data_IF_455309582804
#
_entry.id   IF_455309582804
#
_cell.length_a   1.000
_cell.length_b   1.000
_cell.length_c   1.000
_cell.angle_alpha   90.00
_cell.angle_beta   90.00
_cell.angle_gamma   90.00
#
_symmetry.space_group_name_H-M   'P 1'
#
loop_
_entity.id
_entity.type
_entity.pdbx_description
1 polymer ?
#
# COMPACT_ATOMS: atom_id res chain seq x y z
N UNK A 1 -11.43 27.49 -24.86
CA UNK A 1 -12.54 27.65 -23.39
C UNK A 1 -12.31 26.56 -22.25
N UNK A 2 -12.41 27.68 -21.13
CA UNK A 2 -12.29 26.15 -20.16
C UNK A 2 -13.90 25.40 -19.97
N UNK A 3 -13.75 24.60 -20.19
CA UNK A 3 -15.06 23.37 -20.04
C UNK A 3 -15.90 23.27 -18.54
N UNK A 4 -16.58 24.26 -18.06
CA UNK A 4 -17.35 24.02 -16.70
C UNK A 4 -18.53 22.76 -17.50
N UNK A 5 -17.81 22.10 -16.19
CA UNK A 5 -18.72 20.71 -16.77
C UNK A 5 -19.64 20.77 -15.31
N UNK A 6 -20.69 20.42 -14.72
CA UNK A 6 -21.59 20.19 -13.95
C UNK A 6 -21.53 18.39 -13.91
N UNK A 7 -21.42 17.85 -13.04
CA UNK A 7 -21.76 16.20 -12.61
C UNK A 7 -22.24 15.56 -12.09
N UNK A 8 -23.13 14.37 -11.85
CA UNK A 8 -23.44 14.36 -10.32
C UNK A 8 -22.62 13.30 -9.57
N UNK A 9 -21.18 12.96 -9.68
CA UNK A 9 -20.32 12.73 -9.33
C UNK A 9 -18.51 13.42 -9.74
N UNK A 10 -17.99 13.62 -8.70
CA UNK A 10 -16.51 14.25 -9.41
C UNK A 10 -16.10 12.96 -8.55
N UNK A 11 -15.02 12.44 -9.01
CA UNK A 11 -13.34 11.40 -8.14
C UNK A 11 -12.55 12.06 -7.94
N UNK A 12 -11.93 12.36 -7.11
CA UNK A 12 -10.12 12.58 -6.98
C UNK A 12 -9.36 11.65 -7.01
N UNK A 13 -8.77 11.29 -7.82
CA UNK A 13 -7.77 10.74 -7.98
C UNK A 13 -7.72 9.30 -8.39
N UNK A 14 -6.98 8.60 -9.15
CA UNK A 14 -7.45 7.56 -10.56
C UNK A 14 -6.66 6.54 -9.74
N UNK A 15 -6.36 6.20 -8.98
CA UNK A 15 -5.72 4.43 -7.72
C UNK A 15 -7.17 3.53 -8.68
N UNK A 16 -6.88 2.76 -7.64
CA UNK A 16 -7.83 1.38 -7.51
C UNK A 16 -8.95 1.90 -7.05
N UNK A 17 -8.95 2.61 -5.98
CA UNK A 17 -10.24 3.41 -5.43
C UNK A 17 -11.01 3.93 -6.00
N UNK A 18 -10.51 5.43 -6.53
CA UNK A 18 -11.04 6.05 -7.51
C UNK A 18 -11.59 5.73 -8.71
N UNK A 19 -10.91 4.62 -9.71
CA UNK A 19 -11.60 3.95 -10.71
C UNK A 19 -12.91 2.92 -10.31
N UNK A 20 -12.93 2.12 -9.45
CA UNK A 20 -13.49 1.70 -8.86
C UNK A 20 -15.25 2.15 -8.51
N UNK A 21 -14.93 3.52 -7.55
CA UNK A 21 -15.94 4.08 -7.17
C UNK A 21 -16.41 4.59 -8.91
N UNK A 22 -15.83 5.44 -9.87
CA UNK A 22 -16.12 6.02 -11.04
C UNK A 22 -16.74 4.44 -12.02
N UNK A 23 -16.49 3.37 -12.04
CA UNK A 23 -17.44 2.48 -12.55
C UNK A 23 -18.34 2.03 -11.87
N UNK A 24 -18.52 2.01 -10.66
CA UNK A 24 -19.79 2.33 -9.80
C UNK A 24 -21.00 3.10 -10.09
N UNK A 25 -20.51 4.30 -10.23
CA UNK A 25 -21.23 5.33 -10.59
C UNK A 25 -22.13 5.47 -12.14
N UNK A 26 -20.96 5.03 -13.18
CA UNK A 26 -20.96 5.34 -14.61
C UNK A 26 -22.26 4.16 -14.51
N UNK A 27 -22.07 3.25 -13.92
CA UNK A 27 -23.03 1.70 -14.07
C UNK A 27 -24.50 2.45 -13.68
N UNK A 28 -23.99 2.80 -12.22
CA UNK A 28 -25.55 3.71 -12.08
C UNK A 28 -26.22 4.24 -12.82
N UNK A 29 -25.69 5.11 -14.28
CA UNK A 29 -26.09 5.99 -14.89
C UNK A 29 -25.55 7.09 -14.39
N UNK A 30 -24.99 7.88 -13.37
CA UNK A 30 -24.48 9.24 -13.13
C UNK A 30 -23.72 9.85 -14.02
N UNK A 31 -23.47 11.17 -14.09
CA UNK A 31 -22.62 11.50 -14.91
C UNK A 31 -21.24 11.38 -13.91
N UNK A 32 -20.48 11.13 -14.39
CA UNK A 32 -18.93 11.28 -14.06
C UNK A 32 -17.62 11.83 -14.26
N UNK A 33 -16.90 12.55 -13.46
CA UNK A 33 -15.89 12.45 -13.77
C UNK A 33 -14.34 12.26 -12.84
N UNK A 34 -13.69 11.77 -13.25
CA UNK A 34 -11.98 11.35 -12.24
C UNK A 34 -11.10 12.51 -12.65
N UNK A 35 -10.74 12.95 -11.57
CA UNK A 35 -9.22 13.95 -11.76
C UNK A 35 -8.31 13.46 -11.07
N UNK A 36 -7.15 13.11 -12.11
CA UNK A 36 -5.89 12.80 -11.56
C UNK A 36 -4.54 13.71 -11.60
N UNK A 37 -4.02 13.54 -10.42
CA UNK A 37 -2.85 14.73 -10.67
C UNK A 37 -1.14 14.16 -11.72
N UNK A 38 -1.20 12.65 -11.63
CA UNK A 38 -0.28 12.81 -12.82
C UNK A 38 -0.60 12.01 -14.21
N UNK A 39 0.09 12.16 -14.77
CA UNK A 39 -0.16 11.83 -16.32
C UNK A 39 -0.59 10.28 -16.49
N UNK A 40 -0.51 9.30 -15.10
CA UNK A 40 -1.01 7.84 -15.39
C UNK A 40 -2.13 7.89 -14.27
N UNK A 41 -2.51 7.04 -14.39
CA UNK A 41 -3.55 6.04 -13.45
C UNK A 41 -2.91 5.16 -12.92
N UNK A 42 -3.38 4.64 -12.08
CA UNK A 42 -2.73 3.23 -10.68
C UNK A 42 -2.36 3.80 -9.42
N UNK A 43 -2.07 5.15 -9.44
CA UNK A 43 -2.27 5.67 -7.61
C UNK A 43 -0.36 5.19 -7.44
N UNK A 44 -0.72 4.31 -6.31
CA UNK A 44 0.64 3.41 -5.69
C UNK A 44 1.35 2.19 -6.46
N UNK A 45 0.47 1.91 -7.92
CA UNK A 45 1.28 0.92 -8.75
C UNK A 45 1.77 1.87 -9.96
N UNK A 46 2.49 1.34 -10.10
CA UNK A 46 3.94 1.89 -11.06
C UNK A 46 4.78 0.92 -11.86
N UNK A 47 4.50 0.27 -12.85
CA UNK A 47 5.26 -0.88 -13.71
C UNK A 47 6.15 0.02 -14.59
N UNK A 48 7.41 -0.17 -14.84
CA UNK A 48 8.37 0.20 -15.47
C UNK A 48 9.29 -1.05 -16.65
N UNK A 49 9.59 -0.96 -17.77
CA UNK A 49 10.12 -1.60 -18.10
C UNK A 49 11.59 -1.52 -18.89
N UNK A 50 12.58 -2.25 -18.89
CA UNK A 50 13.53 -2.20 -19.44
C UNK A 50 13.56 -2.05 -20.48
N UNK A 51 14.31 -1.39 -21.80
CA UNK A 51 14.94 -1.34 -22.92
C UNK A 51 14.47 -3.26 -23.61
N UNK A 52 14.73 -3.79 -22.75
CA UNK A 52 14.68 -5.44 -23.66
C UNK A 52 13.46 -6.12 -23.28
N UNK A 53 12.33 -5.06 -22.55
CA UNK A 53 11.18 -5.90 -22.02
C UNK A 53 11.25 -6.75 -21.00
N UNK A 54 11.90 -6.49 -19.88
CA UNK A 54 12.22 -6.76 -18.54
C UNK A 54 11.53 -6.18 -17.81
N UNK A 55 9.87 -6.36 -16.66
CA UNK A 55 9.20 -5.98 -16.03
C UNK A 55 9.47 -5.37 -14.69
N UNK A 56 9.10 -4.54 -14.25
CA UNK A 56 9.75 -3.93 -13.25
C UNK A 56 8.43 -3.31 -12.12
N UNK A 57 8.06 -3.85 -11.12
CA UNK A 57 6.72 -3.53 -10.50
C UNK A 57 7.70 -2.71 -9.60
N UNK A 58 7.42 -1.22 -9.61
CA UNK A 58 8.10 -0.07 -8.89
C UNK A 58 7.06 0.35 -7.72
N UNK A 59 5.95 -0.14 -7.59
CA UNK A 59 5.05 -0.13 -6.59
C UNK A 59 4.46 -1.63 -5.95
N UNK A 60 3.41 -1.78 -5.66
CA UNK A 60 2.50 -2.68 -5.03
C UNK A 60 2.32 -4.07 -6.63
N UNK A 61 2.23 -5.02 -6.13
CA UNK A 61 2.57 -6.06 -7.11
C UNK A 61 1.81 -7.42 -7.04
N UNK A 62 1.53 -7.38 -5.80
CA UNK A 62 1.21 -8.69 -5.42
C UNK A 62 -0.59 -8.91 -5.18
N UNK A 63 -0.91 -9.72 -5.41
CA UNK A 63 -2.44 -10.33 -5.03
C UNK A 63 -2.25 -11.94 -4.50
N UNK A 64 -3.04 -12.14 -3.24
CA UNK A 64 -3.68 -13.05 -2.87
C UNK A 64 -4.87 -14.01 -2.77
N UNK A 65 -5.19 -15.08 -3.12
CA UNK A 65 -6.46 -15.84 -3.22
C UNK A 65 -7.59 -15.48 -2.86
N UNK A 66 -7.49 -14.92 -1.37
CA UNK A 66 -8.56 -14.06 -0.15
C UNK A 66 -8.85 -12.46 -0.61
N UNK A 67 -8.14 -11.84 -1.72
CA UNK A 67 -8.43 -10.77 -2.12
C UNK A 67 -9.31 -10.92 -3.22
N UNK A 68 -10.32 -11.08 -2.73
CA UNK A 68 -11.65 -11.32 -4.06
C UNK A 68 -12.32 -9.98 -5.15
N UNK A 69 -12.02 -8.89 -4.45
CA UNK A 69 -12.59 -8.07 -5.10
C UNK A 69 -11.70 -7.15 -6.24
N UNK A 70 -10.32 -7.66 -5.89
CA UNK A 70 -9.08 -7.32 -7.00
C UNK A 70 -9.21 -8.70 -8.00
N UNK A 71 -9.60 -9.81 -7.84
CA UNK A 71 -9.40 -10.89 -8.18
C UNK A 71 -10.59 -11.20 -9.16
N UNK A 72 -11.60 -10.72 -9.23
CA UNK A 72 -12.84 -9.86 -9.94
C UNK A 72 -12.27 -9.20 -11.22
N UNK A 73 -11.64 -8.33 -10.78
CA UNK A 73 -11.14 -7.16 -11.54
C UNK A 73 -9.71 -7.69 -12.57
N UNK A 74 -9.20 -8.80 -12.07
CA UNK A 74 -8.42 -9.29 -12.91
C UNK A 74 -9.10 -10.53 -13.70
N UNK A 75 -9.98 -11.27 -13.46
CA UNK A 75 -11.01 -12.09 -14.22
C UNK A 75 -11.56 -11.53 -15.18
N UNK A 76 -12.42 -9.89 -14.86
CA UNK A 76 -13.83 -9.41 -15.57
C UNK A 76 -12.11 -8.88 -16.95
N UNK A 77 -11.37 -8.64 -16.59
CA UNK A 77 -10.42 -7.83 -17.55
C UNK A 77 -9.13 -8.44 -18.25
N UNK A 78 -9.61 -9.89 -17.81
CA UNK A 78 -8.77 -10.93 -18.54
C UNK A 78 -6.77 -10.75 -18.60
N UNK A 79 -6.62 -10.23 -17.27
CA UNK A 79 -5.04 -10.15 -17.12
C UNK A 79 -4.86 -11.24 -17.00
N UNK A 80 -3.51 -11.77 -17.61
CA UNK A 80 -2.50 -12.46 -17.09
C UNK A 80 -2.15 -13.01 -15.74
N UNK A 81 -1.80 -14.07 -14.82
CA UNK A 81 -1.62 -13.89 -14.16
C UNK A 81 -0.31 -15.16 -13.70
N UNK A 82 0.54 -15.34 -12.96
CA UNK A 82 1.89 -16.08 -12.56
C UNK A 82 2.08 -16.04 -11.05
N UNK A 83 2.26 -16.99 -10.64
CA UNK A 83 2.67 -17.21 -9.21
C UNK A 83 3.77 -16.78 -9.32
N UNK A 84 4.10 -16.02 -7.83
CA UNK A 84 5.49 -15.15 -7.06
C UNK A 84 6.69 -16.71 -7.07
N UNK A 85 7.54 -16.47 -7.74
CA UNK A 85 8.94 -17.50 -7.74
C UNK A 85 9.05 -17.77 -5.93
N UNK A 86 8.91 -18.77 -6.38
CA UNK A 86 9.40 -19.37 -4.40
C UNK A 86 9.68 -20.72 -4.24
N UNK A 87 10.09 -21.34 -5.13
CA UNK A 87 10.51 -22.45 -5.28
C UNK A 87 12.25 -22.63 -4.93
N UNK A 88 12.87 -23.42 -3.56
CA UNK A 88 13.99 -23.71 -2.88
C UNK A 88 13.98 -22.72 -1.61
N UNK A 89 15.11 -23.12 -0.76
CA UNK A 89 15.03 -22.02 0.65
C UNK A 89 15.17 -21.10 0.61
N UNK A 90 14.17 -20.66 1.62
CA UNK A 90 14.19 -19.18 2.02
C UNK A 90 15.48 -18.74 3.26
N UNK A 91 15.73 -18.01 3.00
CA UNK A 91 17.02 -17.43 4.05
C UNK A 91 16.36 -16.75 5.13
N UNK A 92 16.36 -17.00 6.52
CA UNK A 92 16.20 -16.15 7.47
C UNK A 92 17.48 -15.57 8.00
N UNK A 93 18.03 -14.52 7.86
CA UNK A 93 18.94 -13.87 8.98
C UNK A 93 18.99 -13.53 10.11
N UNK A 94 19.04 -14.20 11.51
CA UNK A 94 18.26 -14.34 12.60
C UNK A 94 19.28 -13.43 13.51
N UNK A 95 19.85 -11.95 13.97
CA UNK A 95 20.79 -12.06 14.51
C UNK A 95 22.90 -12.29 14.06
N UNK A 96 22.91 -12.32 12.71
CA UNK A 96 23.59 -12.94 12.07
C UNK A 96 23.69 -14.38 11.66
N UNK A 97 22.94 -14.67 12.06
CA UNK A 97 22.82 -16.18 11.74
C UNK A 97 21.91 -17.00 10.88
N UNK A 98 22.57 -18.03 10.00
CA UNK A 98 21.17 -18.20 8.91
C UNK A 98 20.56 -18.99 9.50
N UNK A 99 19.35 -18.97 9.35
CA UNK A 99 18.64 -20.38 9.81
C UNK A 99 17.42 -20.69 8.34
N UNK A 100 17.00 -21.77 8.45
CA UNK A 100 16.07 -22.39 8.00
C UNK A 100 14.43 -22.52 7.86
N UNK A 101 14.16 -21.40 9.28
CA UNK A 101 12.62 -21.27 9.08
C UNK A 101 12.53 -20.15 10.38
N UNK A 102 11.08 -20.10 10.38
CA UNK A 102 10.87 -19.11 11.62
C UNK A 102 11.26 -19.44 12.64
N UNK A 103 12.47 -18.98 13.64
CA UNK A 103 12.22 -19.35 15.11
C UNK A 103 11.14 -19.70 16.31
N UNK A 104 10.75 -20.35 17.07
CA UNK A 104 9.71 -21.14 17.56
C UNK A 104 9.88 -19.45 18.59
N UNK A 105 10.82 -18.65 19.07
CA UNK A 105 10.32 -17.63 19.76
C UNK A 105 9.17 -16.85 19.03
N UNK A 106 9.37 -16.49 17.63
CA UNK A 106 8.73 -16.10 16.94
C UNK A 106 7.21 -16.25 16.64
N UNK A 107 7.46 -17.38 16.55
CA UNK A 107 6.03 -18.45 16.27
C UNK A 107 5.10 -18.25 17.77
N UNK A 108 5.59 -18.20 18.59
CA UNK A 108 4.63 -17.55 19.91
C UNK A 108 4.54 -16.38 20.01
N UNK A 109 5.19 -15.59 19.64
CA UNK A 109 5.08 -13.80 19.44
C UNK A 109 3.53 -14.06 18.04
N UNK A 110 4.21 -14.63 17.01
CA UNK A 110 3.28 -13.93 16.11
C UNK A 110 1.55 -14.88 16.40
N UNK A 111 1.70 -16.19 17.23
CA UNK A 111 0.60 -16.56 17.59
C UNK A 111 -0.13 -15.49 18.96
N UNK A 112 0.41 -15.04 19.64
CA UNK A 112 -0.01 -14.20 20.62
C UNK A 112 -1.16 -12.95 20.20
N UNK A 113 -0.16 -11.93 18.73
CA UNK A 113 -0.18 -11.26 18.17
C UNK A 113 -1.82 -11.83 17.69
N UNK A 114 -1.89 -12.31 16.97
CA UNK A 114 -2.91 -13.34 15.84
C UNK A 114 -4.35 -13.24 16.98
N UNK A 115 -4.39 -13.62 18.58
CA UNK A 115 -5.12 -13.93 19.63
C UNK A 115 -5.06 -12.41 19.67
N UNK A 116 -4.78 -11.94 19.99
CA UNK A 116 -4.67 -10.59 20.38
C UNK A 116 -5.96 -9.97 18.93
N UNK A 117 -5.49 -9.70 17.76
CA UNK A 117 -6.01 -9.22 16.55
C UNK A 117 -7.34 -9.96 16.04
N UNK A 118 -7.81 -10.82 16.48
CA UNK A 118 -8.63 -11.51 16.22
C UNK A 118 -10.32 -11.18 17.45
N UNK A 119 -9.80 -10.18 18.50
CA UNK A 119 -10.92 -9.42 19.18
C UNK A 119 -11.11 -8.00 18.44
N UNK A 120 -9.80 -7.48 17.46
CA UNK A 120 -10.41 -6.43 17.33
C UNK A 120 -11.61 -6.49 15.83
N UNK A 121 -12.81 -5.44 16.31
CA UNK A 121 -13.97 -5.54 15.30
C UNK A 121 -13.45 -4.46 14.01
N UNK A 122 -13.01 -5.32 12.59
CA UNK A 122 -12.24 -4.52 11.48
C UNK A 122 -12.91 -3.18 11.04
N UNK A 123 -14.29 -3.57 11.18
CA UNK A 123 -15.29 -2.78 10.79
C UNK A 123 -15.28 -0.83 11.79
N UNK A 124 -14.88 -1.18 12.97
CA UNK A 124 -14.73 -0.08 14.23
C UNK A 124 -13.83 -0.66 15.25
N UNK A 125 -12.42 -0.72 14.81
CA UNK A 125 -11.37 -1.38 15.36
C UNK A 125 -11.69 -0.03 17.05
N UNK A 126 -12.08 1.25 17.29
CA UNK A 126 -12.01 1.97 18.41
C UNK A 126 -13.26 1.27 19.62
N UNK A 127 -14.33 -0.04 19.15
CA UNK A 127 -14.70 -0.71 19.54
C UNK A 127 -14.05 -1.83 20.39
N UNK A 128 -12.73 -2.70 20.18
CA UNK A 128 -12.03 -3.31 20.29
C UNK A 128 -12.36 -3.62 22.42
N UNK A 129 -12.41 -4.66 22.95
CA UNK A 129 -12.68 -4.81 24.42
C UNK A 129 -11.13 -3.61 25.38
N UNK A 130 -10.29 -3.63 24.39
CA UNK A 130 -9.03 -3.20 24.59
C UNK A 130 -8.63 -1.75 24.10
N UNK A 131 -9.32 -1.61 23.17
CA UNK A 131 -8.93 -0.58 22.13
C UNK A 131 -8.18 1.04 23.27
N UNK A 132 -8.62 1.54 23.85
CA UNK A 132 -7.80 2.71 24.62
C UNK A 132 -6.99 1.88 25.25
N UNK A 133 -6.50 0.98 25.76
CA UNK A 133 -5.22 0.55 26.31
C UNK A 133 -3.99 0.39 24.71
N UNK A 134 -4.81 -0.72 23.78
CA UNK A 134 -4.34 -0.84 22.29
C UNK A 134 -3.38 0.21 21.70
N UNK A 135 -4.36 1.78 21.87
CA UNK A 135 -4.16 2.42 21.12
C UNK A 135 -2.81 3.63 21.49
N UNK A 136 -2.92 3.67 22.75
CA UNK A 136 -2.58 4.63 24.07
C UNK A 136 -0.84 3.68 23.68
N UNK A 137 -0.43 2.82 23.44
CA UNK A 137 0.70 1.66 23.48
C UNK A 137 0.96 1.93 22.39
N UNK A 138 2.24 2.07 21.95
CA UNK A 138 3.06 1.34 20.89
C UNK A 138 3.72 0.11 20.56
N UNK A 139 3.52 -0.09 19.46
CA UNK A 139 3.92 -2.02 19.33
C UNK A 139 5.48 -1.99 19.90
N UNK A 140 6.27 -0.87 20.01
CA UNK A 140 7.56 -1.11 20.35
C UNK A 140 7.58 -1.76 22.03
N UNK A 141 6.83 -0.79 22.34
CA UNK A 141 6.46 -0.55 23.95
C UNK A 141 6.14 -2.36 24.37
N UNK A 142 5.18 -2.50 23.63
CA UNK A 142 4.38 -3.94 23.14
C UNK A 142 5.44 -5.32 23.38
N UNK A 143 6.60 -5.28 22.38
CA UNK A 143 8.03 -6.40 22.38
C UNK A 143 7.96 -6.41 23.58
N UNK A 144 8.37 -4.91 23.80
CA UNK A 144 9.39 -4.58 25.73
C UNK A 144 8.65 -5.21 26.46
N UNK A 145 7.31 -5.34 26.37
CA UNK A 145 6.80 -5.32 27.92
C UNK A 145 6.88 -7.65 27.46
N UNK A 146 7.15 -7.84 26.30
CA UNK A 146 7.05 -9.58 26.08
C UNK A 146 8.69 -10.02 26.92
N UNK A 147 9.60 -9.08 26.89
CA UNK A 147 10.90 -10.00 27.93
C UNK A 147 11.50 -10.59 26.67
N UNK A 148 11.18 -10.73 25.59
CA UNK A 148 11.71 -11.62 24.44
C UNK A 148 13.14 -10.77 23.91
N UNK A 149 13.49 -12.07 23.39
CA UNK A 149 15.29 -11.72 23.16
C UNK A 149 15.49 -10.09 21.90
N UNK A 150 16.76 -9.46 22.11
CA UNK A 150 17.00 -8.03 21.63
C UNK A 150 16.44 -8.96 19.89
N UNK A 151 16.89 -9.94 19.50
CA UNK A 151 17.14 -10.28 18.18
C UNK A 151 15.65 -11.03 17.63
N UNK A 152 14.60 -10.97 18.48
CA UNK A 152 13.17 -11.70 18.47
C UNK A 152 12.54 -10.09 18.45
N UNK A 153 13.08 -9.19 19.22
CA UNK A 153 12.23 -7.39 19.12
C UNK A 153 12.82 -6.62 17.73
N UNK A 154 13.81 -6.93 17.23
CA UNK A 154 14.31 -6.64 16.11
C UNK A 154 13.71 -7.18 15.16
N UNK A 155 13.12 -8.28 14.52
CA UNK A 155 12.71 -9.24 13.68
C UNK A 155 11.18 -8.73 14.06
N UNK A 156 10.91 -9.04 14.90
CA UNK A 156 9.21 -8.02 15.13
C UNK A 156 8.91 -6.20 14.22
N UNK A 157 9.74 -5.92 14.81
CA UNK A 157 10.05 -4.41 14.00
C UNK A 157 10.55 -4.32 12.34
N UNK A 158 11.28 -5.07 12.03
CA UNK A 158 11.56 -5.16 10.82
C UNK A 158 10.39 -5.83 10.03
N UNK A 159 9.95 -7.09 10.52
CA UNK A 159 9.20 -7.88 9.44
C UNK A 159 7.66 -7.35 9.99
N UNK A 160 7.18 -7.14 10.95
CA UNK A 160 5.56 -6.46 11.38
C UNK A 160 5.61 -5.08 11.06
N UNK A 161 6.32 -4.54 11.67
CA UNK A 161 5.67 -2.75 11.62
C UNK A 161 6.63 -2.05 10.05
N UNK A 162 7.79 -2.88 9.57
CA UNK A 162 8.77 -2.37 8.26
C UNK A 162 7.72 -3.22 7.32
N UNK A 163 8.16 -4.93 7.10
CA UNK A 163 7.30 -5.30 6.02
C UNK A 163 6.14 -5.08 6.24
N UNK A 164 5.06 -4.94 6.74
CA UNK A 164 3.77 -5.47 6.61
C UNK A 164 3.13 -3.13 6.44
N UNK A 165 3.63 -2.55 7.46
CA UNK A 165 3.48 -1.11 7.62
C UNK A 165 4.35 0.13 7.03
N UNK A 166 5.38 -0.65 6.20
CA UNK A 166 6.78 0.46 6.14
C UNK A 166 7.24 1.61 7.07
N UNK A 167 6.67 1.19 8.57
CA UNK A 167 7.23 1.84 9.55
C UNK A 167 8.10 1.49 10.22
N UNK A 168 8.23 2.18 11.41
CA UNK A 168 8.77 1.39 12.90
C UNK A 168 8.01 1.02 13.64
N UNK A 169 8.35 0.16 14.86
CA UNK A 169 7.30 -0.17 15.69
C UNK A 169 7.38 0.61 16.84
N UNK A 170 7.76 1.98 16.99
CA UNK A 170 7.50 3.14 17.84
C UNK A 170 6.83 3.82 17.42
N UNK A 171 6.48 3.76 16.28
CA UNK A 171 5.36 4.64 15.59
C UNK A 171 3.85 4.08 15.15
N UNK A 172 3.79 3.32 15.39
CA UNK A 172 2.37 2.56 15.24
C UNK A 172 1.85 2.05 16.51
N UNK A 173 0.56 2.63 16.84
CA UNK A 173 -0.16 1.52 17.84
C UNK A 173 -0.01 0.35 17.92
N UNK A 174 -0.15 -0.11 19.03
CA UNK A 174 -0.73 -1.75 19.28
C UNK A 174 -1.88 -1.81 18.73
N UNK A 175 -3.33 -1.05 18.63
CA UNK A 175 -4.35 -1.19 18.22
C UNK A 175 -4.29 -1.19 16.33
N UNK A 176 -3.42 -0.10 16.09
CA UNK A 176 -3.15 0.35 14.04
C UNK A 176 -2.64 -1.60 13.33
N UNK A 177 -1.68 -2.02 14.50
CA UNK A 177 -0.99 -3.23 13.98
C UNK A 177 -1.82 -4.42 14.44
N UNK A 178 -2.53 -4.30 15.35
CA UNK A 178 -3.76 -5.47 15.32
C UNK A 178 -4.55 -5.13 14.29
N UNK A 179 -5.05 -4.58 13.91
CA UNK A 179 -6.22 -3.89 13.25
C UNK A 179 -6.07 -4.26 11.78
N UNK A 180 -4.66 -3.89 11.25
CA UNK A 180 -4.01 -4.25 10.08
C UNK A 180 -4.33 -5.82 9.86
N UNK A 181 -3.65 -6.38 10.90
CA UNK A 181 -3.19 -8.09 10.43
C UNK A 181 -4.49 -8.53 10.55
N UNK A 182 -5.72 -8.44 11.74
CA UNK A 182 -7.62 -8.38 11.52
C UNK A 182 -7.88 -8.48 10.01
N UNK A 183 -7.79 -7.07 9.54
CA UNK A 183 -8.06 -6.79 8.04
C UNK A 183 -7.91 -7.82 7.21
N UNK A 184 -6.75 -8.91 6.86
CA UNK A 184 -6.37 -9.64 6.19
C UNK A 184 -6.33 -10.90 6.62
N UNK A 185 -7.22 -11.56 8.65
CA UNK A 185 -7.24 -12.30 8.50
C UNK A 185 -6.33 -13.18 9.65
N UNK A 186 -5.14 -12.38 9.80
CA UNK A 186 -3.72 -12.91 10.63
C UNK A 186 -2.38 -12.49 10.01
N UNK A 187 -1.87 -13.09 10.80
CA UNK A 187 -0.41 -12.86 10.49
C UNK A 187 0.54 -13.39 9.39
N UNK A 188 -0.37 -14.76 9.03
CA UNK A 188 0.29 -16.01 8.47
C UNK A 188 -0.21 -15.33 6.65
N UNK A 189 -1.42 -15.23 6.22
CA UNK A 189 -2.16 -14.92 5.19
C UNK A 189 -1.43 -13.32 5.00
N UNK A 190 -0.44 -12.42 5.57
CA UNK A 190 0.47 -11.07 5.56
C UNK A 190 1.63 -11.71 5.08
N UNK A 191 2.48 -12.63 5.72
CA UNK A 191 3.52 -12.50 5.76
C UNK A 191 3.91 -14.11 4.90
N UNK A 192 2.83 -14.37 4.03
CA UNK A 192 2.91 -15.67 3.30
C UNK A 192 3.34 -15.47 1.59
N UNK A 193 3.48 -16.50 0.98
CA UNK A 193 3.62 -16.24 -0.37
C UNK A 193 2.67 -17.13 -1.07
N UNK A 194 3.01 -18.78 -1.11
CA UNK A 194 1.53 -19.58 -1.69
C UNK A 194 0.51 -19.27 -0.81
N UNK A 195 -0.37 -19.35 -1.72
CA UNK A 195 -2.01 -19.16 -0.54
C UNK A 195 -1.80 -18.22 -0.06
N UNK A 196 -1.01 -17.16 0.15
CA UNK A 196 -1.22 -15.91 0.73
C UNK A 196 -1.17 -14.51 0.30
N UNK A 197 -1.22 -13.23 1.14
CA UNK A 197 -0.73 -12.02 -0.22
C UNK A 197 0.24 -12.02 -0.89
N UNK A 198 1.27 -12.46 -1.14
CA UNK A 198 2.14 -12.17 -1.70
C UNK A 198 2.10 -13.64 -3.09
N UNK A 199 1.33 -14.27 -2.92
CA UNK A 199 1.17 -15.65 -3.85
C UNK A 199 0.95 -15.37 -5.49
N UNK A 200 0.23 -14.24 -6.04
CA UNK A 200 0.01 -13.98 -7.59
C UNK A 200 0.38 -12.88 -7.61
N UNK A 201 0.87 -12.67 -8.83
CA UNK A 201 1.49 -11.41 -9.66
C UNK A 201 1.04 -11.58 -11.35
N UNK A 202 1.14 -10.33 -11.92
CA UNK A 202 0.58 -9.53 -12.93
C UNK A 202 1.68 -9.77 -13.88
N UNK A 203 0.96 -10.46 -15.45
CA UNK A 203 1.78 -10.32 -16.30
C UNK A 203 1.79 -9.01 -17.04
N UNK A 204 2.39 -8.22 -17.35
CA UNK A 204 2.58 -6.88 -17.78
C UNK A 204 2.58 -5.78 -16.68
N UNK A 205 2.34 -6.35 -15.20
CA UNK A 205 2.74 -5.88 -14.38
C UNK A 205 1.31 -5.26 -13.59
N UNK A 206 1.23 -4.66 -12.29
CA UNK A 206 0.21 -4.43 -11.79
C UNK A 206 -0.82 -3.21 -12.24
N UNK A 207 -0.02 -2.21 -12.67
CA UNK A 207 -0.30 -1.11 -13.27
C UNK A 207 -1.21 -1.53 -14.09
N UNK A 208 -1.57 -2.43 -15.14
CA UNK A 208 -2.21 -2.76 -16.50
C UNK A 208 -3.33 -2.84 -16.14
N UNK A 209 -3.76 -3.47 -14.92
CA UNK A 209 -5.34 -3.62 -14.02
C UNK A 209 -5.46 -2.24 -14.15
N UNK A 210 -4.78 -1.13 -13.46
CA UNK A 210 -5.40 0.12 -13.37
C UNK A 210 -5.91 0.90 -15.09
N UNK A 211 -4.92 0.39 -16.15
CA UNK A 211 -4.81 0.76 -17.30
C UNK A 211 -6.48 0.63 -17.81
N UNK A 212 -6.70 -1.09 -17.94
CA UNK A 212 -7.33 -1.49 -18.68
C UNK A 212 -8.96 -1.08 -17.56
N UNK A 213 -9.39 -0.82 -16.44
CA UNK A 213 -9.89 0.01 -15.90
C UNK A 213 -10.70 1.20 -16.25
N UNK A 214 -9.10 1.91 -16.45
CA UNK A 214 -9.41 3.49 -17.05
C UNK A 214 -9.89 3.31 -18.46
N UNK A 215 -9.21 2.48 -19.33
CA UNK A 215 -10.13 2.45 -20.91
C UNK A 215 -11.51 2.09 -20.66
N UNK A 216 -12.07 1.29 -19.72
CA UNK A 216 -13.55 0.86 -19.77
C UNK A 216 -14.38 1.76 -19.47
N UNK A 217 -13.92 3.09 -18.96
CA UNK A 217 -14.61 3.70 -18.42
C UNK A 217 -14.94 5.01 -20.11
N UNK A 218 -15.99 5.71 -20.07
CA UNK A 218 -16.38 6.17 -21.19
C UNK A 218 -15.44 7.29 -21.63
N UNK A 219 -15.39 8.04 -22.68
CA UNK A 219 -14.00 8.31 -22.92
C UNK A 219 -14.60 9.59 -22.82
N UNK A 220 -13.51 10.47 -21.72
CA UNK A 220 -13.35 11.64 -21.15
C UNK A 220 -13.77 11.92 -19.69
N UNK A 221 -14.38 10.33 -19.26
CA UNK A 221 -14.44 10.25 -18.26
C UNK A 221 -12.66 10.72 -16.82
N UNK A 222 -11.72 10.40 -17.31
CA UNK A 222 -10.22 10.19 -16.56
C UNK A 222 -9.99 11.32 -17.50
N UNK A 223 -9.38 12.61 -16.06
CA UNK A 223 -8.65 13.29 -16.86
C UNK A 223 -7.51 13.59 -15.84
N UNK A 224 -6.28 13.34 -16.41
CA UNK A 224 -4.86 12.97 -16.13
C UNK A 224 -4.09 14.94 -16.18
N UNK A 225 -3.02 14.52 -15.35
CA UNK A 225 -2.54 15.59 -15.10
C UNK A 225 -3.23 16.66 -14.38
N UNK A 226 -4.24 16.71 -13.79
CA UNK A 226 -5.10 17.84 -13.56
C UNK A 226 -5.56 17.74 -11.60
N UNK A 227 -4.59 17.98 -10.81
CA UNK A 227 -4.43 17.89 -9.51
C UNK A 227 -5.67 18.99 -8.88
N UNK A 228 -6.23 18.24 -8.63
CA UNK A 228 -7.62 18.96 -7.55
C UNK A 228 -6.82 19.95 -6.29
N UNK A 229 -6.83 21.28 -6.22
CA UNK A 229 -6.05 22.31 -5.56
C UNK A 229 -6.95 22.67 -3.86
N UNK A 230 -8.25 23.16 -4.48
CA UNK A 230 -9.08 23.33 -3.63
C UNK A 230 -10.63 22.79 -4.09
N UNK A 231 -11.46 22.55 -2.80
CA UNK A 231 -13.28 21.94 -2.49
C UNK A 231 -13.60 22.75 -1.76
N UNK A 232 -14.56 24.01 -2.61
CA UNK A 232 -15.71 24.57 -2.16
C UNK A 232 -16.94 23.68 -2.16
N UNK A 233 -17.42 23.44 -0.77
CA UNK A 233 -18.38 22.40 -0.53
C UNK A 233 -19.55 22.84 0.39
N UNK A 234 -20.68 22.55 0.34
CA UNK A 234 -21.93 22.80 1.09
C UNK A 234 -22.51 21.39 1.26
N UNK A 235 -23.93 21.09 1.63
CA UNK A 235 -24.63 19.89 1.67
C UNK A 235 -25.59 19.62 0.52
N UNK A 236 -25.36 20.63 -0.71
CA UNK A 236 -26.16 20.31 -1.97
C UNK A 236 -24.95 19.92 -2.97
N UNK A 237 -23.47 19.98 -2.91
CA UNK A 237 -22.62 19.59 -3.35
C UNK A 237 -21.16 20.70 -3.64
N UNK A 238 -20.49 20.66 -4.48
CA UNK A 238 -19.02 21.49 -4.69
C UNK A 238 -18.34 21.53 -5.67
N UNK A 239 -18.04 22.54 -5.45
CA UNK A 239 -16.57 23.02 -6.60
C UNK A 239 -15.71 22.88 -6.47
N UNK A 240 -14.90 22.35 -7.89
CA UNK A 240 -13.78 21.60 -7.04
C UNK A 240 -12.21 22.68 -8.11
N UNK A 241 -11.78 23.30 -7.42
CA UNK A 241 -10.67 24.22 -7.90
C UNK A 241 -9.62 23.19 -8.81
N UNK A 242 -9.25 23.25 -9.82
CA UNK A 242 -7.72 22.62 -10.82
C UNK A 242 -6.71 23.06 -11.24
N UNK A 243 -6.00 22.54 -11.50
CA UNK A 243 -4.81 22.91 -12.37
C UNK A 243 -5.49 23.77 -13.36
N UNK A 244 -6.23 22.62 -14.49
CA UNK A 244 -6.97 23.37 -15.71
C UNK A 244 -7.73 24.17 -15.61
N UNK A 245 -8.80 24.48 -14.37
CA UNK A 245 -10.36 25.07 -14.79
C UNK A 245 -10.63 24.55 -13.30
N UNK A 246 -11.79 24.54 -13.27
CA UNK A 246 -13.12 24.18 -12.44
C UNK A 246 -13.93 23.59 -12.80
N UNK A 247 -14.64 22.56 -11.63
CA UNK A 247 -16.02 21.21 -12.16
C UNK A 247 -16.41 21.10 -10.86
N UNK A 248 -17.68 20.96 -10.80
CA UNK A 248 -18.64 21.49 -10.40
C UNK A 248 -19.85 20.00 -9.90
N UNK A 249 -19.71 19.30 -9.18
CA UNK A 249 -20.42 18.24 -8.88
C UNK A 249 -21.43 18.16 -7.59
N UNK A 250 -22.30 17.23 -7.90
CA UNK A 250 -23.88 17.38 -6.61
C UNK A 250 -22.89 16.66 -5.61
N UNK A 251 -21.76 15.32 -5.77
CA UNK A 251 -21.46 14.42 -4.64
C UNK A 251 -20.03 14.37 -4.96
N UNK A 252 -18.84 14.60 -4.28
CA UNK A 252 -17.11 14.23 -4.26
C UNK A 252 -17.10 13.15 -3.56
N UNK A 253 -16.01 12.22 -4.56
CA UNK A 253 -15.07 11.26 -3.83
C UNK A 253 -13.77 11.97 -3.78
N UNK A 254 -13.26 11.78 -2.43
CA UNK A 254 -12.20 11.82 -2.18
C UNK A 254 -11.38 10.35 -2.33
N UNK A 255 -10.07 9.72 -3.16
CA UNK A 255 -10.50 8.99 -3.45
C UNK A 255 -8.61 8.68 -3.56
N UNK A 256 -7.86 9.89 -2.53
CA UNK A 256 -6.41 9.73 -2.58
C UNK A 256 -6.10 9.57 -0.60
N UNK A 257 -4.90 8.98 -0.28
CA UNK A 257 -4.71 8.68 1.17
C UNK A 257 -4.79 9.55 1.57
N UNK A 258 -4.79 9.52 3.00
CA UNK A 258 -5.54 10.62 4.06
C UNK A 258 -4.35 11.94 3.83
N UNK A 259 -2.77 11.75 4.38
CA UNK A 259 -2.08 12.95 4.11
C UNK A 259 -1.90 13.71 2.95
N UNK A 260 -2.27 12.76 2.00
CA UNK A 260 -2.77 14.05 0.94
C UNK A 260 -3.90 15.01 0.75
N UNK A 261 -5.17 14.16 1.22
CA UNK A 261 -6.50 14.93 0.85
C UNK A 261 -6.58 16.23 2.09
N UNK A 262 -6.02 15.71 3.45
CA UNK A 262 -5.17 16.78 4.01
C UNK A 262 -4.65 18.14 3.41
N UNK A 263 -4.02 18.08 2.44
CA UNK A 263 -2.95 18.78 1.49
C UNK A 263 -4.24 19.70 0.58
N UNK A 264 -5.14 19.37 0.13
CA UNK A 264 -6.52 19.86 -0.45
C UNK A 264 -6.95 21.16 0.47
N UNK A 265 -7.12 22.27 0.13
CA UNK A 265 -7.62 23.55 0.76
C UNK A 265 -9.16 23.04 0.40
N UNK A 266 -10.24 23.10 1.88
CA UNK A 266 -10.93 22.89 2.00
C UNK A 266 -12.22 24.31 2.20
N UNK A 267 -13.35 24.65 1.45
CA UNK A 267 -13.86 26.09 2.27
C UNK A 267 -15.37 25.53 2.47
N UNK A 268 -15.89 25.46 3.46
CA UNK A 268 -15.76 25.38 4.75
C UNK A 268 -14.78 24.63 5.26
N UNK A 269 -13.19 24.71 5.82
CA UNK A 269 -12.68 23.84 6.71
C UNK A 269 -13.67 22.60 7.04
N UNK A 270 -13.16 21.27 6.79
CA UNK A 270 -13.26 20.31 7.40
C UNK A 270 -13.35 19.86 8.79
N UNK A 271 -14.39 19.28 9.30
CA UNK A 271 -14.81 19.31 10.83
C UNK A 271 -13.19 19.03 11.61
N UNK A 272 -12.73 19.59 12.43
CA UNK A 272 -11.64 19.15 13.53
C UNK A 272 -10.85 17.54 13.70
N UNK A 273 -12.48 16.81 13.59
CA UNK A 273 -11.99 15.21 13.91
C UNK A 273 -11.45 14.74 12.70
N UNK A 274 -12.25 14.82 11.62
CA UNK A 274 -11.53 14.79 10.07
C UNK A 274 -10.25 14.95 10.21
N UNK A 275 -9.78 16.53 10.29
CA UNK A 275 -8.51 16.70 9.67
C UNK A 275 -7.91 16.22 11.00
N UNK A 276 -7.88 15.82 12.25
CA UNK A 276 -7.34 14.73 13.48
C UNK A 276 -6.72 13.99 12.86
N UNK A 277 -8.24 12.94 12.20
CA UNK A 277 -7.34 11.99 11.42
C UNK A 277 -6.54 12.14 10.50
N UNK A 278 -6.88 13.08 9.60
CA UNK A 278 -5.41 12.89 8.40
C UNK A 278 -4.12 13.88 9.05
N UNK A 279 -3.77 13.93 9.86
CA UNK A 279 -2.82 14.46 10.44
C UNK A 279 -1.81 13.33 11.31
N UNK A 280 -2.71 12.37 11.82
CA UNK A 280 -2.41 11.16 12.54
C UNK A 280 -2.26 10.18 11.86
N UNK A 281 -1.87 10.36 10.47
CA UNK A 281 -1.66 9.14 9.99
C UNK A 281 -0.62 9.80 8.84
N UNK A 282 0.40 9.07 9.40
CA UNK A 282 2.01 9.36 8.53
C UNK A 282 1.68 8.06 7.32
N UNK A 283 2.20 8.47 5.70
CA UNK A 283 2.52 6.93 4.85
C UNK A 283 3.41 6.44 5.62
N UNK A 284 3.75 5.16 4.98
CA UNK A 284 4.73 4.32 5.32
C UNK A 284 6.00 4.89 4.77
N UNK A 285 7.21 4.34 4.88
CA UNK A 285 8.58 4.91 4.46
C UNK A 285 9.22 3.52 3.61
N UNK A 286 9.39 3.00 2.72
CA UNK A 286 10.43 1.95 2.14
C UNK A 286 10.91 2.86 0.87
N UNK A 287 12.12 2.09 0.52
CA UNK A 287 13.21 1.96 -0.63
C UNK A 287 13.19 0.07 -1.36
N UNK A 288 12.16 0.67 -2.20
CA UNK A 288 12.08 -0.53 -3.48
C UNK A 288 13.08 -0.74 -4.38
N UNK A 289 14.22 -1.90 -4.48
CA UNK A 289 15.66 -1.60 -5.31
C UNK A 289 15.08 -3.11 -6.20
N UNK A 290 15.38 -3.23 -7.22
CA UNK A 290 15.70 -4.18 -8.32
C UNK A 290 16.76 -4.29 -8.57
N UNK A 291 17.87 -5.32 -8.46
CA UNK A 291 19.09 -5.79 -9.15
C UNK A 291 18.32 -6.71 -10.25
N UNK A 292 18.96 -6.78 -11.07
CA UNK A 292 18.56 -7.05 -12.50
C UNK A 292 20.13 -7.99 -13.13
N UNK A 293 19.68 -9.61 -12.99
CA UNK A 293 21.43 -10.30 -13.47
C UNK A 293 20.84 -11.15 -15.04
N UNK A 294 21.84 -11.80 -15.26
CA UNK A 294 21.43 -12.67 -16.70
C UNK A 294 20.79 -13.44 -16.55
N UNK A 295 20.63 -13.97 -15.35
CA UNK A 295 19.81 -15.48 -15.28
C UNK A 295 19.95 -15.25 -13.21
N UNK A 296 18.62 -16.41 -12.79
CA UNK A 296 18.27 -16.50 -11.60
C UNK A 296 19.50 -17.00 -10.95
N UNK A 297 20.94 -16.98 -10.69
CA UNK A 297 21.65 -17.17 -9.95
C UNK A 297 21.70 -18.37 -8.58
N UNK A 298 20.53 -17.57 -7.91
CA UNK A 298 19.93 -17.78 -6.71
C UNK A 298 19.62 -19.57 -6.32
N UNK A 299 18.47 -19.65 -7.86
CA UNK A 299 18.08 -21.08 -7.76
C UNK A 299 19.14 -22.26 -7.87
N UNK A 300 20.19 -22.14 -8.60
CA UNK A 300 21.13 -23.36 -9.01
C UNK A 300 21.90 -23.35 -7.49
N UNK A 301 21.80 -22.42 -6.71
CA UNK A 301 22.24 -22.68 -5.09
C UNK A 301 20.86 -22.95 -4.28
N UNK A 302 19.86 -23.96 -4.79
CA UNK A 302 18.75 -24.56 -4.22
C UNK A 302 17.73 -22.95 -3.66
N UNK A 303 18.06 -22.16 -3.59
CA UNK A 303 17.58 -20.60 -3.14
C UNK A 303 16.44 -19.75 -4.12
N UNK A 304 15.33 -20.03 -2.71
CA UNK A 304 14.58 -19.18 -3.59
C UNK A 304 14.02 -17.29 -3.81
N UNK A 305 15.31 -16.64 -3.19
CA UNK A 305 15.58 -15.71 -3.55
C UNK A 305 14.69 -14.74 -2.64
N UNK A 306 14.44 -15.33 -1.81
CA UNK A 306 13.32 -14.93 -0.69
C UNK A 306 14.51 -14.70 0.91
N UNK A 307 14.66 -13.66 0.90
CA UNK A 307 15.36 -13.25 2.26
C UNK A 307 14.18 -12.88 3.70
N UNK A 308 14.57 -12.94 4.98
CA UNK A 308 14.32 -11.86 6.06
C UNK A 308 15.24 -11.83 6.65
N UNK A 309 15.80 -10.79 7.03
CA UNK A 309 16.92 -10.24 7.88
C UNK A 309 16.80 -9.19 8.77
N UNK A 310 17.20 -9.57 10.58
CA UNK A 310 17.49 -8.52 11.22
C UNK A 310 18.51 -7.74 11.09
N UNK A 311 19.85 -7.51 10.43
CA UNK A 311 20.63 -7.36 9.88
C UNK A 311 20.75 -6.20 8.97
N UNK A 312 21.68 -5.67 8.31
CA UNK A 312 21.83 -4.41 7.87
C UNK A 312 20.49 -3.38 7.08
N UNK A 313 20.94 -3.15 5.76
CA UNK A 313 19.70 -2.01 5.78
C UNK A 313 18.39 -2.65 4.77
N UNK A 314 18.79 -3.57 4.69
CA UNK A 314 17.47 -4.84 3.72
C UNK A 314 16.47 -5.47 4.94
N UNK A 315 15.54 -5.52 4.66
CA UNK A 315 14.53 -6.80 5.11
C UNK A 315 14.23 -7.49 4.86
N UNK A 316 14.03 -7.57 3.34
CA UNK A 316 13.46 -8.51 2.85
C UNK A 316 13.84 -8.14 1.45
N UNK A 317 13.95 -9.24 0.69
CA UNK A 317 14.25 -9.75 -0.87
C UNK A 317 13.06 -10.73 -1.29
N UNK A 318 13.06 -10.61 -2.41
CA UNK A 318 12.00 -11.80 -3.18
C UNK A 318 12.54 -12.10 -4.71
N UNK A 319 12.44 -13.32 -5.04
CA UNK A 319 12.74 -13.71 -6.67
C UNK A 319 11.43 -12.94 -7.38
N UNK A 320 11.66 -11.66 -7.96
CA UNK A 320 10.73 -11.05 -9.08
C UNK A 320 10.91 -11.18 -10.53
N UNK A 321 11.49 -12.37 -10.83
CA UNK A 321 11.65 -12.67 -12.56
C UNK A 321 10.30 -12.83 -13.02
N UNK A 322 9.74 -11.99 -13.67
CA UNK A 322 8.44 -12.17 -14.41
C UNK A 322 8.45 -13.98 -15.45
N UNK A 323 7.77 -14.62 -15.29
CA UNK A 323 7.72 -15.45 -16.45
C UNK A 323 8.30 -15.11 -17.81
N UNK A 324 9.30 -15.56 -18.64
CA UNK A 324 9.68 -15.28 -19.70
C UNK A 324 10.78 -14.40 -20.26
N UNK A 325 10.86 -13.66 -18.87
CA UNK A 325 11.64 -12.71 -18.75
C UNK A 325 13.47 -12.77 -19.46
N UNK A 326 13.88 -12.09 -20.00
CA UNK A 326 15.32 -11.78 -20.85
C UNK A 326 16.40 -11.83 -19.62
N UNK A 327 15.69 -11.70 -18.26
CA UNK A 327 16.80 -11.47 -17.46
C UNK A 327 16.38 -11.79 -16.13
N UNK A 328 16.31 -12.17 -15.39
CA UNK A 328 16.35 -12.24 -13.74
C UNK A 328 16.63 -11.04 -12.87
N UNK A 329 15.70 -10.70 -11.65
CA UNK A 329 15.40 -9.93 -10.85
C UNK A 329 14.76 -10.04 -9.64
N UNK A 330 16.06 -10.01 -8.90
CA UNK A 330 16.17 -9.82 -7.61
C UNK A 330 15.42 -8.32 -6.89
N UNK A 331 14.69 -8.67 -5.98
CA UNK A 331 13.68 -7.37 -5.58
C UNK A 331 14.10 -6.91 -4.13
N UNK A 332 15.06 -6.48 -3.97
CA UNK A 332 14.93 -6.26 -2.27
C UNK A 332 14.17 -4.85 -1.78
N UNK A 333 14.18 -4.61 -0.30
CA UNK A 333 13.26 -3.86 0.31
C UNK A 333 13.70 -3.28 1.66
N UNK A 334 14.21 -2.15 1.97
CA UNK A 334 14.37 -1.27 3.13
C UNK A 334 13.16 -0.38 3.36
N UNK A 335 12.70 -0.52 4.70
CA UNK A 335 11.29 -0.15 5.51
C UNK A 335 12.42 0.77 6.77
N UNK A 336 10.94 2.05 6.93
CA UNK A 336 10.99 2.41 7.95
C UNK A 336 12.50 3.28 8.47
N UNK A 337 13.06 3.25 9.59
CA UNK A 337 14.49 3.71 9.71
C UNK A 337 15.50 3.70 8.83
N UNK A 338 15.67 2.35 8.21
CA UNK A 338 16.69 2.38 7.18
C UNK A 338 16.61 2.29 5.75
N UNK A 339 15.23 2.54 5.47
CA UNK A 339 14.94 3.25 4.28
C UNK A 339 15.14 5.02 4.23
N UNK A 340 14.88 5.65 5.62
CA UNK A 340 15.56 6.64 6.21
C UNK A 340 17.23 7.03 5.86
N UNK A 341 17.56 6.11 6.63
CA UNK A 341 19.11 6.08 6.12
C UNK A 341 20.14 6.18 5.52
N UNK A 342 18.97 4.72 3.98
CA UNK A 342 19.95 4.77 2.62
C UNK A 342 19.09 6.30 1.68
N UNK A 343 18.22 6.71 2.24
CA UNK A 343 17.38 8.07 1.55
C UNK A 343 18.84 9.23 1.85
N UNK A 344 19.42 8.99 3.01
CA UNK A 344 20.19 10.78 3.73
C UNK A 344 22.07 9.99 2.16
N UNK A 345 22.00 8.98 1.52
CA UNK A 345 23.25 9.17 1.15
C UNK A 345 22.82 8.98 -0.53
N UNK A 346 24.29 9.23 -1.20
CA UNK A 346 24.08 9.25 -2.69
C UNK A 346 23.70 8.26 -2.88
N UNK A 347 23.24 8.10 -4.83
CA UNK A 347 22.96 7.01 -5.50
C UNK A 347 24.15 5.59 -5.09
N UNK A 348 25.35 6.33 -5.47
CA UNK A 348 26.82 5.32 -5.59
C UNK A 348 26.44 5.05 -3.80
N UNK A 349 26.86 5.49 -3.17
CA UNK A 349 26.77 4.29 -2.11
C UNK A 349 25.73 3.68 -1.30
N UNK A 350 24.42 4.40 -2.01
CA UNK A 350 22.80 3.23 -1.64
C UNK A 350 23.78 2.25 -2.44
N UNK A 351 23.93 2.13 -3.91
CA UNK A 351 23.96 1.08 -4.40
C UNK A 351 25.16 0.41 -3.84
N UNK A 352 26.12 0.72 -3.33
CA UNK A 352 27.35 0.05 -2.65
C UNK A 352 26.30 -0.75 -1.21
N UNK A 353 25.78 0.07 -0.78
CA UNK A 353 25.91 -0.47 0.84
C UNK A 353 24.35 -1.67 0.69
N UNK A 354 23.31 -1.32 -0.31
CA UNK A 354 22.43 -2.19 -0.95
C UNK A 354 23.35 -3.72 -1.28
N UNK A 355 24.27 -3.89 -2.43
CA UNK A 355 24.68 -4.53 -2.98
C UNK A 355 25.50 -5.55 -1.96
N UNK A 356 26.38 -4.75 -0.98
CA UNK A 356 27.39 -5.65 -0.04
C UNK A 356 26.24 -6.69 0.49
N UNK A 357 24.95 -6.13 0.97
CA UNK A 357 24.20 -6.97 1.77
C UNK A 357 23.33 -8.06 0.79
N UNK A 358 23.14 -7.84 -0.36
CA UNK A 358 23.04 -9.05 -1.47
C UNK A 358 23.92 -9.81 -1.24
N UNK A 359 25.02 -9.67 -1.53
CA UNK A 359 26.73 -10.37 -1.33
C UNK A 359 26.28 -11.20 -0.26
N UNK A 360 26.25 -10.61 1.21
CA UNK A 360 26.18 -11.39 1.97
C UNK A 360 24.86 -12.46 1.97
N UNK A 361 24.14 -12.03 1.26
CA UNK A 361 22.91 -13.31 1.13
C UNK A 361 22.50 -13.93 0.26
N UNK A 362 23.20 -13.91 -0.84
CA UNK A 362 23.23 -14.95 -2.06
C UNK A 362 24.22 -14.58 -2.24
N UNK A 363 25.90 -14.27 -2.01
CA UNK A 363 26.95 -14.79 -2.35
C UNK A 363 27.54 -13.94 -3.68
N UNK A 364 28.91 -13.77 -4.22
CA UNK A 364 29.89 -13.15 -4.99
C UNK A 364 28.94 -12.01 -5.78
N UNK A 365 27.90 -13.15 -6.38
CA UNK A 365 27.35 -12.91 -7.87
C UNK A 365 26.47 -12.41 -7.65
N UNK A 366 25.78 -11.90 -6.40
CA UNK A 366 25.34 -10.93 -6.17
C UNK A 366 25.64 -8.81 -6.09
N UNK A 367 26.80 -8.96 -5.72
CA UNK A 367 27.62 -8.22 -6.10
C UNK A 367 27.35 -6.99 -7.78
N UNK A 368 27.55 -7.65 -8.92
CA UNK A 368 27.59 -7.54 -9.70
C UNK A 368 26.37 -7.28 -11.23
N UNK A 369 25.09 -6.76 -10.47
CA UNK A 369 23.65 -6.82 -11.30
C UNK A 369 24.42 -6.05 -12.51
N UNK A 370 23.50 -6.79 -13.87
CA UNK A 370 23.65 -5.71 -14.67
C UNK A 370 22.72 -4.33 -14.93
N UNK A 371 21.94 -4.10 -14.42
CA UNK A 371 21.33 -2.78 -13.79
C UNK A 371 20.69 -2.97 -12.32
N UNK A 372 20.83 -1.92 -11.83
CA UNK A 372 20.33 -1.38 -11.07
C UNK A 372 19.12 -0.23 -10.50
N UNK A 373 17.77 -0.70 -10.43
CA UNK A 373 16.56 0.42 -10.20
C UNK A 373 16.22 0.55 -8.93
N UNK A 374 16.33 1.85 -8.58
CA UNK A 374 15.58 2.54 -6.90
C UNK A 374 14.62 3.12 -7.09
N UNK A 375 13.35 3.06 -6.65
CA UNK A 375 12.15 3.69 -6.58
C UNK A 375 12.18 4.41 -4.87
N UNK A 376 11.92 5.86 -5.24
CA UNK A 376 11.72 6.40 -3.19
C UNK A 376 10.53 7.12 -3.60
N UNK A 377 9.50 6.35 -3.12
CA UNK A 377 7.90 6.57 -3.09
C UNK A 377 7.78 7.85 -1.85
N UNK A 378 8.44 8.07 -1.29
CA UNK A 378 8.39 9.22 -0.33
C UNK A 378 8.67 10.47 -1.19
N UNK A 379 9.72 10.61 -2.03
CA UNK A 379 10.06 11.60 -2.97
C UNK A 379 9.16 12.40 -4.03
N UNK A 380 8.29 10.63 -4.09
CA UNK A 380 7.26 11.02 -5.26
C UNK A 380 5.96 12.06 -4.61
N UNK A 381 6.00 13.24 -5.78
CA UNK A 381 5.58 14.29 -5.60
C UNK A 381 3.73 13.90 -4.92
N UNK A 382 3.11 13.04 -5.97
CA UNK A 382 1.02 12.79 -5.32
C UNK A 382 1.64 11.51 -4.68
N UNK A 383 2.60 10.89 -3.64
CA UNK A 383 2.10 10.04 -2.98
C UNK A 383 3.14 10.10 -1.62
N UNK A 384 4.10 10.86 -1.31
CA UNK A 384 4.71 11.07 -0.40
C UNK A 384 5.27 10.02 0.32
N UNK A 385 5.27 9.15 0.12
CA UNK A 385 5.26 7.87 1.05
C UNK A 385 4.77 6.45 0.36
N UNK A 386 4.59 5.08 0.75
CA UNK A 386 4.53 4.06 0.08
C UNK A 386 3.54 3.44 0.90
N UNK A 387 3.20 2.49 0.50
CA UNK A 387 2.37 0.97 1.21
C UNK A 387 0.89 1.69 1.60
N UNK A 388 0.85 2.37 3.21
CA UNK A 388 -0.49 3.32 3.31
C UNK A 388 -0.53 4.00 4.42
N UNK A 389 -1.31 4.91 4.34
CA UNK A 389 -0.96 5.70 6.45
C UNK A 389 -1.28 4.72 7.65
N UNK A 390 -0.64 4.95 8.56
CA UNK A 390 -0.98 4.20 9.68
C UNK A 390 -1.13 4.91 10.98
N UNK A 391 -2.60 4.87 11.12
CA UNK A 391 -2.62 5.74 12.87
C UNK A 391 -1.49 5.57 13.75
N UNK A 392 -0.95 6.58 14.24
CA UNK A 392 0.25 6.83 15.07
C UNK A 392 -0.68 6.83 16.72
N UNK A 393 -0.22 6.38 17.76
CA UNK A 393 -0.82 6.70 19.52
C UNK A 393 -1.84 7.73 19.25
N UNK A 394 -2.95 6.68 20.13
CA UNK A 394 -4.03 7.64 19.75
C UNK A 394 -5.26 7.81 18.45
N UNK A 395 -4.84 7.48 17.83
CA UNK A 395 -5.34 7.57 16.27
C UNK A 395 -6.80 7.02 16.27
N UNK A 396 -6.34 5.74 16.45
CA UNK A 396 -8.21 4.97 16.39
C UNK A 396 -9.02 5.43 17.33
N UNK A 397 -8.90 5.50 18.66
CA UNK A 397 -9.94 5.84 19.37
C UNK A 397 -10.34 7.30 19.46
N UNK A 398 -9.62 7.97 19.24
CA UNK A 398 -10.02 9.72 18.92
C UNK A 398 -10.32 10.10 17.54
N UNK A 399 -10.09 9.38 16.17
CA UNK A 399 -10.53 9.83 14.95
C UNK A 399 -11.20 8.69 14.04
N UNK A 400 -11.09 7.90 14.77
CA UNK A 400 -11.05 6.53 13.91
C UNK A 400 -12.61 6.54 12.99
N UNK A 401 -13.50 6.87 13.75
CA UNK A 401 -14.88 7.01 13.76
C UNK A 401 -15.36 7.92 12.40
N UNK A 402 -14.36 9.29 12.41
CA UNK A 402 -14.45 10.32 11.64
C UNK A 402 -13.66 9.88 9.80
N UNK A 403 -13.04 9.00 9.90
CA UNK A 403 -12.19 8.36 9.44
C UNK A 403 -13.00 8.12 7.89
N UNK A 404 -13.97 7.74 8.16
CA UNK A 404 -14.81 7.04 7.00
C UNK A 404 -16.44 7.96 6.54
N UNK A 405 -16.58 8.72 7.72
CA UNK A 405 -17.76 9.27 7.99
C UNK A 405 -18.24 10.57 6.80
N UNK A 406 -19.17 10.15 5.80
CA UNK A 406 -18.80 11.82 5.23
C UNK A 406 -19.09 13.32 5.67
N UNK A 407 -18.96 13.97 4.48
CA UNK A 407 -18.91 15.48 4.99
C UNK A 407 -19.42 16.48 4.02
N UNK A 408 -20.70 16.37 4.44
CA UNK A 408 -21.71 17.28 3.51
C UNK A 408 -22.10 16.27 2.12
N UNK A 409 -21.26 16.86 0.98
CA UNK A 409 -21.09 16.48 -0.18
C UNK A 409 -19.98 15.71 -0.37
N UNK A 410 -18.87 15.16 0.52
CA UNK A 410 -17.77 14.81 0.54
C UNK A 410 -17.27 13.19 1.11
N UNK A 411 -17.61 12.91 0.04
CA UNK A 411 -17.29 10.85 0.42
C UNK A 411 -16.02 10.94 0.43
N UNK A 412 -15.16 9.45 1.02
CA UNK A 412 -14.09 8.60 1.08
C UNK A 412 -13.52 8.25 1.36
N UNK A 413 -12.73 7.50 -0.15
CA UNK A 413 -12.01 6.14 -0.82
C UNK A 413 -10.60 6.53 -0.51
N UNK A 414 -10.03 5.22 -0.08
CA UNK A 414 -8.78 4.94 -0.24
C UNK A 414 -9.00 3.50 0.21
N UNK A 415 -7.74 2.52 -0.33
CA UNK A 415 -7.54 1.33 1.34
C UNK A 415 -7.38 1.69 2.47
N UNK A 416 -6.75 3.11 2.97
CA UNK A 416 -6.56 3.39 4.55
C UNK A 416 -8.38 3.17 5.08
N UNK A 417 -9.38 3.45 3.91
CA UNK A 417 -10.47 3.58 4.54
C UNK A 417 -11.01 2.49 4.87
N UNK A 418 -10.44 1.06 3.69
CA UNK A 418 -10.84 -0.21 4.10
C UNK A 418 -11.10 -1.13 4.89
N UNK A 419 -11.82 -1.80 5.02
CA UNK A 419 -12.43 -2.44 6.51
C UNK A 419 -11.66 -3.87 6.54
N UNK A 420 -11.71 -4.49 4.77
CA UNK A 420 -10.63 -5.53 4.90
C UNK A 420 -9.82 -5.18 4.38
N UNK A 421 -8.35 -6.08 3.99
CA UNK A 421 -7.34 -5.94 3.20
C UNK A 421 -7.23 -4.73 3.27
N UNK A 422 -7.14 -3.96 4.40
CA UNK A 422 -6.51 -2.81 4.44
C UNK A 422 -4.78 -2.65 4.00
N UNK A 423 -4.44 -1.10 3.28
CA UNK A 423 -3.19 -1.39 2.34
C UNK A 423 -3.08 -1.93 1.17
N UNK A 424 -4.12 -2.84 0.89
CA UNK A 424 -3.83 -3.91 -0.13
C UNK A 424 -4.88 -3.06 -1.16
N UNK A 425 -4.50 -3.78 -2.90
CA UNK A 425 -5.42 -3.65 -3.99
C UNK A 425 -6.79 -3.50 -3.40
N UNK A 426 -7.07 -4.94 -3.04
CA UNK A 426 -8.37 -5.42 -2.56
C UNK A 426 -9.39 -4.37 -1.46
N UNK A 427 -8.30 -3.92 -0.59
CA UNK A 427 -9.34 -2.92 0.28
C UNK A 427 -9.43 -1.70 -0.40
N UNK A 428 -8.53 -1.03 -1.33
CA UNK A 428 -8.63 -0.44 -2.32
C UNK A 428 -10.09 0.07 -3.45
N UNK A 429 -10.09 -0.94 -3.77
CA UNK A 429 -11.33 -1.73 -5.13
C UNK A 429 -12.84 -1.70 -3.72
N UNK A 430 -12.68 -2.40 -2.72
CA UNK A 430 -13.67 -2.53 -0.94
C UNK A 430 -14.24 -0.75 -1.09
N UNK A 431 -12.92 -0.05 -1.28
CA UNK A 431 -13.47 1.29 -0.55
C UNK A 431 -14.24 2.33 -1.13
N UNK A 432 -13.81 1.93 -2.93
CA UNK A 432 -14.69 3.06 -3.76
C UNK A 432 -16.18 2.20 -4.20
N UNK A 433 -15.98 1.08 -3.52
CA UNK A 433 -17.29 0.41 -3.86
C UNK A 433 -18.28 1.10 -3.31
N UNK A 434 -18.19 1.34 -1.98
CA UNK A 434 -18.86 1.38 -0.82
C UNK A 434 -18.72 3.15 -0.95
N UNK A 435 -17.59 3.41 -0.97
CA UNK A 435 -18.12 5.32 -1.22
C UNK A 435 -19.49 5.32 -2.23
N UNK A 436 -19.07 4.65 -3.81
CA UNK A 436 -19.85 4.80 -4.43
C UNK A 436 -21.31 4.70 -4.44
N UNK A 437 -21.68 3.62 -3.24
CA UNK A 437 -22.75 3.20 -2.79
C UNK A 437 -23.37 3.94 -2.46
N UNK A 438 -22.43 4.76 -1.28
CA UNK A 438 -22.92 6.13 -0.19
C UNK A 438 -23.20 7.26 -1.27
N UNK A 439 -22.71 7.69 -2.44
CA UNK A 439 -22.83 8.47 -3.16
C UNK A 439 -23.95 8.35 -3.65
N UNK A 440 -24.65 7.17 -4.59
CA UNK A 440 -25.74 6.78 -4.64
C UNK A 440 -27.02 6.75 -3.96
N UNK A 441 -26.72 6.50 -2.93
CA UNK A 441 -28.22 6.74 -1.68
C UNK A 441 -27.85 7.78 -1.81
N UNK A 442 -26.96 8.75 -1.70
CA UNK A 442 -27.11 10.67 -1.47
C UNK A 442 -28.20 10.85 -2.13
N UNK A 443 -27.75 10.65 -3.92
CA UNK A 443 -28.55 11.25 -4.67
C UNK A 443 -29.78 10.61 -4.98
N UNK A 444 -30.08 9.70 -4.52
CA UNK A 444 -31.99 9.22 -4.28
C UNK A 444 -32.56 9.20 -3.66
N UNK A 445 -32.40 10.13 -2.31
CA UNK A 445 -33.17 10.49 -1.45
C UNK A 445 -33.58 12.08 -1.15
#
# INVERSE_FOLDING_TARGET
MPRFGYYDAVVVGAGFAGLSAAHELVRAGLSTRVLEARPRVGGRVLTRYLADGTQLDLGGQWIGPTQLNITELVQRYGVETYPTPGEGAMIVDYGGHRLTGTPPEITELFAEIDAMARQVPVAEPWNAPRAAEWDRCTFASWIADRGCSQVAARFLDRVISGGLLAGSASETSVLETLFYIASAGGVEPLLGYAGAAQDTRIVGGAQEIANRMAADLPAGTVHLSDPVLRIEHDGSGARLVTRLGEQWASRVIIAVPPMLAGRIQYDPPLPGLREGAFQRMPAGTAMKVHAVYPEPFWRADGLSGVARSTSGVLTETVDNTPPNSPRAVLTAFAYGEEAILLRRRDPAERRRIVLAQLGELFGGRALEPDEFVEFDWLAEEWTRGCFSGHFIPGGWTSFGAALRAPVGALHWACTETAVRWNGYFDGAVESGRRAAAEVGAALSG
#
